data_IF_420570614990
#
_entry.id   IF_420570614990
#
_cell.length_a   1.000
_cell.length_b   1.000
_cell.length_c   1.000
_cell.angle_alpha   90.00
_cell.angle_beta   90.00
_cell.angle_gamma   90.00
#
_symmetry.space_group_name_H-M   'P 1'
#
loop_
_entity.id
_entity.type
_entity.pdbx_description
1 polymer ?
#
# COMPACT_ATOMS: atom_id res chain seq x y z
N UNK A 1 -12.22 -4.70 23.09
CA UNK A 1 -12.03 -5.56 21.62
C UNK A 1 -10.81 -5.13 21.22
N UNK A 2 -10.03 -6.53 21.43
CA UNK A 2 -8.86 -7.00 20.84
C UNK A 2 -8.29 -7.03 19.87
N UNK A 3 -8.26 -5.91 18.95
CA UNK A 3 -7.58 -6.38 17.19
C UNK A 3 -6.43 -7.55 17.42
N UNK A 4 -6.56 -8.67 16.27
CA UNK A 4 -5.46 -9.26 16.44
C UNK A 4 -4.81 -8.54 15.10
N UNK A 5 -3.49 -9.15 14.68
CA UNK A 5 -2.62 -8.90 13.11
C UNK A 5 -2.29 -9.92 12.61
N UNK A 6 -2.25 -10.59 10.89
CA UNK A 6 -1.58 -11.49 10.75
C UNK A 6 -0.12 -11.30 10.87
N UNK A 7 0.93 -12.26 10.80
CA UNK A 7 2.00 -12.37 10.10
C UNK A 7 2.96 -10.82 9.12
N UNK A 8 1.89 -10.47 8.34
CA UNK A 8 2.35 -9.35 7.14
C UNK A 8 1.46 -8.12 8.05
N UNK A 9 1.14 -7.95 8.96
CA UNK A 9 0.01 -6.94 10.00
C UNK A 9 -1.18 -6.31 9.22
N UNK A 10 -1.65 -7.35 8.16
CA UNK A 10 -2.78 -7.21 8.17
C UNK A 10 -4.28 -7.23 9.66
N UNK A 11 -4.99 -5.93 9.58
CA UNK A 11 -5.94 -6.05 10.47
C UNK A 11 -6.97 -7.44 10.45
N UNK A 12 -7.10 -8.15 11.39
CA UNK A 12 -7.97 -9.43 11.72
C UNK A 12 -8.77 -9.33 12.48
N UNK A 13 -9.86 -9.90 12.23
CA UNK A 13 -11.16 -10.24 13.27
C UNK A 13 -10.38 -10.88 14.16
N UNK A 14 -10.84 -11.23 15.49
CA UNK A 14 -10.29 -12.15 16.28
C UNK A 14 -10.95 -13.29 15.91
N UNK A 15 -11.77 -13.77 15.22
CA UNK A 15 -12.99 -15.27 15.16
C UNK A 15 -11.83 -15.50 13.62
N UNK A 16 -11.44 -15.05 13.06
CA UNK A 16 -10.61 -15.22 11.74
C UNK A 16 -9.89 -16.41 12.45
N UNK A 17 -9.37 -17.66 11.41
CA UNK A 17 -8.61 -18.18 11.78
C UNK A 17 -7.08 -18.04 10.71
N UNK A 18 -7.55 -17.34 9.72
CA UNK A 18 -6.55 -17.00 8.63
C UNK A 18 -7.28 -15.63 8.55
N UNK A 19 -5.96 -14.77 8.13
CA UNK A 19 -5.69 -13.25 7.23
C UNK A 19 -6.74 -13.41 6.13
N UNK A 20 -7.89 -12.95 5.31
CA UNK A 20 -8.74 -13.25 3.97
C UNK A 20 -7.50 -12.35 2.94
N UNK A 21 -6.76 -11.21 3.71
CA UNK A 21 -6.21 -10.48 2.67
C UNK A 21 -4.72 -11.28 2.40
N UNK A 22 -4.40 -12.00 3.54
CA UNK A 22 -3.17 -13.01 2.73
C UNK A 22 -3.46 -14.23 1.85
N UNK A 23 -5.00 -14.40 1.87
CA UNK A 23 -5.25 -15.50 1.25
C UNK A 23 -5.39 -15.40 -0.17
N UNK A 24 -5.80 -13.93 -0.20
CA UNK A 24 -5.90 -13.79 -1.67
C UNK A 24 -4.88 -13.44 -2.59
N UNK A 25 -5.06 -13.81 -4.05
CA UNK A 25 -3.80 -14.39 -4.66
C UNK A 25 -2.95 -12.86 -5.28
N UNK A 26 -1.41 -13.37 -4.30
CA UNK A 26 -0.02 -12.59 -4.42
C UNK A 26 -0.10 -11.84 -6.07
N UNK A 27 -0.33 -10.21 -5.99
CA UNK A 27 -0.33 -9.69 -7.42
C UNK A 27 1.46 -9.13 -7.77
N UNK A 28 1.65 -9.17 -6.40
CA UNK A 28 3.40 -8.12 -6.65
C UNK A 28 3.56 -7.78 -4.97
N UNK A 29 4.59 -6.56 -5.01
CA UNK A 29 5.35 -6.13 -3.84
C UNK A 29 5.68 -4.50 -4.30
N UNK A 30 5.50 -3.96 -2.86
CA UNK A 30 5.49 -2.13 -3.07
C UNK A 30 6.59 -2.59 -2.01
N UNK A 31 7.64 -2.06 -2.47
CA UNK A 31 9.30 -1.69 -1.72
C UNK A 31 9.42 -0.54 -1.89
N UNK A 32 9.28 0.05 0.00
CA UNK A 32 9.75 1.23 0.69
C UNK A 32 10.97 1.63 0.24
N UNK A 33 11.72 2.56 -0.39
CA UNK A 33 13.33 2.78 -0.29
C UNK A 33 13.50 3.88 0.30
N UNK A 34 14.40 3.36 1.22
CA UNK A 34 15.45 4.58 1.93
C UNK A 34 16.58 4.62 1.70
N UNK A 35 17.29 6.16 1.03
CA UNK A 35 18.39 6.56 0.49
C UNK A 35 18.31 5.62 -0.44
N UNK A 36 17.64 5.15 -1.54
CA UNK A 36 17.80 4.50 -2.93
C UNK A 36 18.24 3.20 -2.88
N UNK A 37 17.85 2.82 -1.14
CA UNK A 37 17.87 1.16 -0.74
C UNK A 37 16.37 0.42 -0.80
N UNK A 38 16.38 -0.61 -0.85
CA UNK A 38 15.26 -1.39 -0.23
C UNK A 38 15.44 -1.31 1.59
N UNK A 39 14.51 -0.73 1.92
CA UNK A 39 14.18 -0.65 3.04
C UNK A 39 13.41 -1.98 3.91
N UNK A 40 11.66 -1.97 3.38
CA UNK A 40 11.11 -2.45 3.31
C UNK A 40 9.87 -3.00 2.26
N UNK A 41 9.13 -4.31 2.42
CA UNK A 41 8.88 -4.39 1.19
C UNK A 41 7.75 -5.20 1.83
N UNK A 42 6.40 -4.15 1.07
CA UNK A 42 5.42 -4.54 1.25
C UNK A 42 4.18 -5.87 0.27
N UNK A 43 3.09 -6.86 0.60
CA UNK A 43 2.87 -7.38 -0.33
C UNK A 43 1.52 -6.93 -1.00
N UNK A 44 1.26 -6.78 -1.95
CA UNK A 44 0.15 -6.31 -2.86
C UNK A 44 -0.55 -8.08 -3.07
N UNK A 45 -1.61 -7.93 -2.47
CA UNK A 45 -2.82 -8.79 -2.98
C UNK A 45 -3.95 -8.15 -4.16
N UNK A 46 -4.75 -9.36 -4.86
CA UNK A 46 -5.87 -8.89 -5.60
C UNK A 46 -6.81 -8.19 -4.13
N UNK A 47 -7.36 -7.36 -5.21
CA UNK A 47 -8.56 -6.63 -4.32
C UNK A 47 -8.25 -5.13 -4.14
N UNK A 48 -8.20 -4.54 -2.66
CA UNK A 48 -8.15 -3.01 -2.55
C UNK A 48 -7.44 -3.46 -1.31
N UNK A 49 -6.40 -2.59 -1.42
CA UNK A 49 -5.42 -1.75 -0.09
C UNK A 49 -5.03 -0.85 0.40
N UNK A 50 -5.79 -0.26 1.77
CA UNK A 50 -5.17 1.04 1.73
C UNK A 50 -4.03 1.46 2.10
N UNK A 51 -2.94 2.41 2.43
CA UNK A 51 -1.96 2.81 2.12
C UNK A 51 -1.76 4.03 3.36
N UNK A 52 -1.70 3.68 4.30
CA UNK A 52 -1.33 4.99 5.14
C UNK A 52 -1.08 4.68 6.78
N UNK A 53 -1.34 5.51 7.78
CA UNK A 53 -0.61 5.81 8.78
C UNK A 53 -1.75 5.04 9.74
N UNK A 54 -2.98 4.75 9.25
CA UNK A 54 -3.94 3.91 10.30
C UNK A 54 -3.69 2.38 10.63
N UNK A 55 -4.35 2.23 11.72
CA UNK A 55 -4.05 0.60 12.02
C UNK A 55 -4.84 -0.30 11.12
N UNK A 56 -5.91 0.31 10.13
CA UNK A 56 -6.88 -0.44 9.14
C UNK A 56 -6.14 -0.48 7.87
N UNK A 57 -5.07 -0.03 7.70
CA UNK A 57 -4.16 -0.12 6.45
C UNK A 57 -3.52 -1.38 6.40
N UNK A 58 -3.98 -2.27 5.09
CA UNK A 58 -3.30 -3.32 4.75
C UNK A 58 -1.18 -2.94 4.81
N UNK A 59 -1.55 -1.33 3.77
CA UNK A 59 0.17 -1.56 3.95
C UNK A 59 0.37 0.11 4.90
N UNK A 60 0.59 -0.44 6.36
CA UNK A 60 0.63 0.33 7.13
C UNK A 60 1.77 1.03 7.01
N UNK A 61 2.24 2.31 7.16
CA UNK A 61 3.48 3.03 6.76
C UNK A 61 3.64 4.47 8.01
N UNK A 62 4.40 3.53 9.56
CA UNK A 62 4.44 4.92 10.30
C UNK A 62 5.45 6.07 10.49
N UNK A 63 4.69 6.87 9.74
CA UNK A 63 5.55 7.93 9.29
C UNK A 63 4.64 9.21 9.63
N UNK A 64 4.99 10.81 10.06
CA UNK A 64 3.96 11.65 10.50
C UNK A 64 3.58 12.21 8.91
N UNK A 65 4.55 11.99 8.00
CA UNK A 65 3.64 12.68 6.79
C UNK A 65 2.69 11.96 6.14
N UNK A 66 2.29 11.13 6.50
CA UNK A 66 1.36 10.18 6.26
C UNK A 66 0.22 10.61 7.05
N UNK A 67 -1.64 10.52 5.98
CA UNK A 67 -2.27 10.12 6.91
C UNK A 67 -3.14 8.71 6.98
N UNK A 68 -4.51 8.76 8.16
CA UNK A 68 -4.58 7.26 8.10
C UNK A 68 -4.89 6.55 6.73
N UNK A 69 -5.57 7.08 5.89
CA UNK A 69 -5.81 6.31 4.79
C UNK A 69 -5.28 7.61 3.80
N UNK A 70 -4.16 7.49 3.49
CA UNK A 70 -3.79 8.25 2.14
C UNK A 70 -3.96 8.19 1.19
N UNK A 71 -3.33 6.73 0.34
CA UNK A 71 -3.89 6.46 -0.42
C UNK A 71 -4.54 5.24 -0.74
N UNK A 72 -4.95 4.48 -1.91
CA UNK A 72 -5.06 2.96 -1.93
C UNK A 72 -4.94 2.61 -3.59
N UNK A 73 -4.57 0.92 -3.54
CA UNK A 73 -4.10 0.30 -4.72
C UNK A 73 -5.64 -0.95 -4.59
N UNK A 74 -5.57 -0.92 -6.28
CA UNK A 74 -6.84 -1.74 -6.52
C UNK A 74 -6.44 -2.62 -7.39
N UNK A 75 -6.25 -3.92 -6.96
CA UNK A 75 -5.65 -5.16 -7.58
C UNK A 75 -7.04 -5.76 -8.53
N UNK A 76 -7.18 -5.60 -9.92
CA UNK A 76 -8.39 -6.40 -10.36
C UNK A 76 -7.92 -6.78 -11.94
N UNK A 77 -7.96 -7.81 -12.60
CA UNK A 77 -7.83 -7.96 -13.76
C UNK A 77 -6.31 -8.25 -14.46
N UNK A 78 -5.60 -8.52 -13.59
CA UNK A 78 -4.07 -8.23 -13.97
C UNK A 78 -3.87 -6.88 -14.04
N UNK A 79 -5.05 -5.85 -13.64
CA UNK A 79 -4.37 -4.60 -13.48
C UNK A 79 -4.23 -3.84 -12.00
N UNK A 80 -3.28 -3.00 -11.85
CA UNK A 80 -2.90 -2.36 -10.29
C UNK A 80 -3.46 -1.00 -10.30
N UNK A 81 -4.09 -0.35 -9.63
CA UNK A 81 -4.47 0.89 -10.35
C UNK A 81 -4.37 1.65 -8.71
N UNK A 82 -3.86 2.63 -8.44
CA UNK A 82 -3.19 3.86 -7.32
C UNK A 82 -4.38 4.82 -7.70
N UNK A 83 -4.87 5.10 -6.10
CA UNK A 83 -5.61 6.22 -6.02
C UNK A 83 -5.53 7.19 -4.34
N UNK A 84 -4.99 8.25 -4.98
CA UNK A 84 -4.57 9.46 -4.47
C UNK A 84 -6.67 9.56 -3.21
N UNK A 85 -6.40 9.50 -1.80
CA UNK A 85 -7.48 10.02 -1.66
C UNK A 85 -7.57 11.38 -0.82
N UNK A 86 -7.07 12.28 -0.97
CA UNK A 86 -6.84 13.59 -0.48
C UNK A 86 -7.23 14.07 0.34
N UNK A 87 -6.20 12.84 1.48
CA UNK A 87 -6.13 13.40 2.66
C UNK A 87 -4.75 13.93 3.25
N UNK A 88 -3.56 13.79 2.55
CA UNK A 88 -2.32 14.01 2.61
C UNK A 88 -2.62 15.74 1.97
N UNK A 89 -1.19 16.40 2.66
CA UNK A 89 -1.02 17.34 2.29
C UNK A 89 -0.51 18.13 1.08
N UNK A 90 0.34 16.71 1.00
CA UNK A 90 1.14 16.76 -0.42
C UNK A 90 0.45 15.42 -1.53
N UNK A 91 0.52 16.09 -2.99
CA UNK A 91 -0.27 14.99 -3.82
C UNK A 91 0.96 13.34 -4.02
N UNK A 92 -0.39 12.50 -4.29
CA UNK A 92 0.56 11.20 -4.78
C UNK A 92 1.34 11.46 -6.41
N UNK A 93 2.28 10.95 -6.29
CA UNK A 93 3.50 11.18 -7.35
C UNK A 93 3.95 9.52 -8.01
N UNK A 94 3.40 9.79 -9.35
CA UNK A 94 4.21 8.51 -9.75
C UNK A 94 5.53 9.22 -11.15
N UNK A 95 6.14 8.27 -11.08
CA UNK A 95 7.44 8.98 -11.58
C UNK A 95 7.42 10.26 -11.63
N UNK A 96 7.33 10.95 -10.66
CA UNK A 96 7.43 12.40 -10.09
C UNK A 96 6.22 13.15 -10.72
N UNK A 97 5.28 12.37 -11.23
CA UNK A 97 4.45 13.66 -11.73
C UNK A 97 3.03 13.13 -10.61
N UNK A 98 2.28 14.30 -10.78
CA UNK A 98 1.08 14.24 -9.22
C UNK A 98 0.38 13.62 -10.49
N UNK A 99 -0.93 13.01 -9.34
CA UNK A 99 -1.53 12.00 -9.85
C UNK A 99 -2.62 11.95 -8.98
N UNK A 100 -4.10 12.08 -9.61
CA UNK A 100 -4.50 11.69 -8.69
C UNK A 100 -5.84 9.88 -8.30
N UNK A 101 -5.07 9.37 -9.74
CA UNK A 101 -5.57 8.13 -10.41
C UNK A 101 -4.88 7.79 -10.96
N UNK A 102 -4.48 6.50 -11.67
CA UNK A 102 -3.45 5.89 -12.34
C UNK A 102 -3.40 4.58 -12.25
N UNK A 103 -3.17 3.76 -13.47
CA UNK A 103 -2.03 2.49 -13.33
C UNK A 103 -1.21 2.31 -13.85
N UNK A 104 -0.83 1.26 -12.57
CA UNK A 104 0.73 0.90 -12.43
C UNK A 104 1.37 0.38 -13.43
N UNK A 105 2.43 0.07 -13.75
CA UNK A 105 3.32 -0.80 -14.24
C UNK A 105 4.49 -1.47 -13.76
N UNK A 106 4.88 -2.64 -13.75
CA UNK A 106 6.24 -2.73 -13.14
C UNK A 106 7.17 -1.72 -13.15
N UNK A 107 8.02 -1.38 -11.73
CA UNK A 107 8.87 -0.81 -11.93
C UNK A 107 8.52 0.79 -11.79
N UNK A 108 7.69 1.02 -12.01
CA UNK A 108 6.63 2.38 -11.44
C UNK A 108 7.36 2.91 -9.51
N UNK A 109 8.01 4.33 -10.11
CA UNK A 109 7.98 4.88 -8.66
C UNK A 109 7.16 5.68 -8.34
N UNK A 110 6.82 5.46 -6.61
CA UNK A 110 5.78 6.43 -5.67
C UNK A 110 5.92 7.02 -5.10
N UNK A 111 5.85 8.06 -4.64
CA UNK A 111 5.82 8.99 -3.48
C UNK A 111 4.48 9.16 -2.77
N UNK A 112 4.07 8.77 -1.63
CA UNK A 112 3.62 8.50 -0.80
C UNK A 112 3.60 10.18 0.45
N UNK A 113 3.38 11.15 0.45
CA UNK A 113 4.19 11.72 1.49
C UNK A 113 5.52 12.10 1.44
N UNK A 114 6.34 11.55 2.45
CA UNK A 114 7.88 12.05 2.15
C UNK A 114 8.53 10.29 1.81
N UNK A 115 7.04 9.42 1.57
CA UNK A 115 8.09 7.93 1.49
C UNK A 115 8.23 8.01 0.03
N UNK A 116 8.97 7.05 -0.48
CA UNK A 116 8.98 6.79 -1.67
C UNK A 116 9.63 4.89 -1.88
N UNK A 117 8.41 4.60 -2.93
CA UNK A 117 8.12 3.08 -3.02
C UNK A 117 8.59 2.95 -4.31
N UNK A 118 9.16 1.35 -4.90
CA UNK A 118 8.57 0.99 -6.32
C UNK A 118 8.05 -0.32 -6.07
N UNK A 119 7.37 -0.29 -7.30
CA UNK A 119 6.48 -1.60 -7.43
C UNK A 119 6.93 -2.68 -8.08
N UNK A 120 6.50 -3.95 -7.99
CA UNK A 120 7.15 -4.98 -8.40
C UNK A 120 6.12 -5.76 -8.56
N UNK A 121 5.56 -5.84 -9.51
CA UNK A 121 4.14 -6.69 -10.45
C UNK A 121 4.74 -8.16 -10.35
N UNK A 122 3.46 -8.81 -10.34
CA UNK A 122 4.12 -10.43 -11.24
C UNK A 122 3.94 -10.48 -12.48
#
# INVERSE_FOLDING_TARGET
MVFRYCSEGHLMDPSWKCCPVCLAPLSGWLVHLKEGKADKTYTIHEGKSFIGSGADCEIRILNASLSRQHAYLVVADGMCTIVDMGNGGEPLKVNRADVVKTTLIDGDVIQVGDNTFKIKLL
#
